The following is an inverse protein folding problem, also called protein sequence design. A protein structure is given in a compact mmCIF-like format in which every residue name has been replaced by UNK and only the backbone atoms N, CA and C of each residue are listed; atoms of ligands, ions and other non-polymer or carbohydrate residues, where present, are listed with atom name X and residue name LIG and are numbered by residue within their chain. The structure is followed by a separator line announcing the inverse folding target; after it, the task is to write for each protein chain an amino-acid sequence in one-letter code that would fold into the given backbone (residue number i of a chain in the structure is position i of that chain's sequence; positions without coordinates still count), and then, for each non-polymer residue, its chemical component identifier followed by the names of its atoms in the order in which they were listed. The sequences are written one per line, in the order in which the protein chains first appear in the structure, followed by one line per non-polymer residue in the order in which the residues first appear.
data_IF_978571653780
#
_entry.id   IF_978571653780
#
_cell.length_a   1.000
_cell.length_b   1.000
_cell.length_c   1.000
_cell.angle_alpha   90.00
_cell.angle_beta   90.00
_cell.angle_gamma   90.00
#
_symmetry.space_group_name_H-M   'P 1'
#
loop_
_entity.id
_entity.type
_entity.pdbx_description
1 polymer ?
#
# COMPACT_ATOMS: atom_id res chain seq x y z
N UNK A 1 -8.60 -15.62 -9.78
CA UNK A 1 -9.07 -15.04 -8.73
C UNK A 1 -10.42 -14.44 -9.27
N UNK A 2 -11.44 -14.46 -8.72
CA UNK A 2 -13.07 -13.77 -8.83
C UNK A 2 -12.88 -12.34 -8.30
N UNK A 3 -13.13 -11.60 -9.41
CA UNK A 3 -13.04 -9.80 -8.84
C UNK A 3 -13.40 -9.82 -7.27
N UNK A 4 -14.67 -10.39 -7.22
CA UNK A 4 -15.40 -10.10 -5.76
C UNK A 4 -14.33 -10.89 -4.14
N UNK A 5 -13.20 -11.75 -4.85
CA UNK A 5 -12.69 -12.13 -3.46
C UNK A 5 -11.14 -11.08 -3.44
N UNK A 6 -11.03 -10.59 -4.41
CA UNK A 6 -10.06 -10.09 -4.54
C UNK A 6 -10.43 -8.56 -3.49
N UNK A 7 -11.84 -8.02 -3.99
CA UNK A 7 -12.44 -6.90 -3.06
C UNK A 7 -12.50 -7.52 -1.52
N UNK A 8 -13.38 -8.68 -1.37
CA UNK A 8 -12.99 -8.95 -0.15
C UNK A 8 -11.87 -9.44 0.86
N UNK A 9 -10.26 -9.69 -0.20
CA UNK A 9 -9.55 -9.98 0.65
C UNK A 9 -8.71 -8.65 0.73
N UNK A 10 -8.87 -7.34 0.00
CA UNK A 10 -8.35 -5.90 0.23
C UNK A 10 -8.85 -5.62 1.66
N UNK A 11 -10.36 -5.64 1.62
CA UNK A 11 -11.32 -5.29 2.66
C UNK A 11 -10.99 -5.80 4.08
N UNK A 12 -10.54 -6.94 4.20
CA UNK A 12 -10.10 -8.18 5.07
C UNK A 12 -8.93 -7.38 5.73
N UNK A 13 -7.93 -7.68 4.60
CA UNK A 13 -6.16 -6.57 4.97
C UNK A 13 -6.65 -5.49 5.73
N UNK A 14 -7.28 -4.62 5.04
CA UNK A 14 -7.46 -3.09 5.46
C UNK A 14 -7.87 -2.97 7.00
N UNK A 15 -8.87 -3.78 7.27
CA UNK A 15 -9.73 -3.86 8.49
C UNK A 15 -8.54 -4.19 9.61
N UNK A 16 -7.44 -5.12 9.33
CA UNK A 16 -7.04 -5.76 10.11
C UNK A 16 -5.68 -5.31 10.37
N UNK A 17 -5.64 -3.94 9.98
CA UNK A 17 -3.78 -3.03 9.92
C UNK A 17 -4.74 -2.03 10.39
N UNK A 18 -5.94 -1.52 10.35
CA UNK A 18 -6.76 -0.64 10.88
C UNK A 18 -6.15 0.21 12.06
N UNK A 19 -6.02 -0.75 13.02
CA UNK A 19 -5.02 0.09 14.29
C UNK A 19 -4.11 -0.53 14.82
N UNK A 20 -3.11 -0.64 13.28
CA UNK A 20 -1.73 -0.54 13.46
C UNK A 20 -0.85 0.83 13.20
N UNK A 21 -0.76 1.24 14.59
CA UNK A 21 0.03 2.97 14.06
C UNK A 21 1.31 2.65 13.61
N UNK A 22 0.91 2.85 12.39
CA UNK A 22 2.11 2.54 11.30
C UNK A 22 2.11 4.05 10.39
N UNK A 23 3.23 4.96 10.26
CA UNK A 23 3.11 5.96 9.39
C UNK A 23 2.95 5.40 7.91
N UNK A 24 2.09 6.24 7.33
CA UNK A 24 1.49 5.10 5.52
C UNK A 24 1.31 4.07 5.65
N UNK A 25 1.07 3.08 6.34
CA UNK A 25 0.93 1.55 6.75
C UNK A 25 2.17 0.81 6.10
N UNK A 26 3.36 1.35 6.28
CA UNK A 26 4.32 0.81 5.73
C UNK A 26 4.57 -0.43 6.85
N UNK A 27 5.42 -1.69 5.73
CA UNK A 27 5.31 -3.04 6.03
C UNK A 27 3.81 -3.40 6.37
N UNK A 28 3.10 -3.00 7.40
CA UNK A 28 1.75 -3.56 8.08
C UNK A 28 0.88 -3.69 6.86
N UNK A 29 0.67 -3.40 5.91
CA UNK A 29 -0.68 -3.10 4.89
C UNK A 29 0.13 -4.10 3.51
N UNK A 30 1.30 -4.16 3.54
CA UNK A 30 1.91 -4.92 2.42
C UNK A 30 1.88 -6.44 3.06
N UNK A 31 2.19 -6.65 4.21
CA UNK A 31 2.19 -8.17 4.72
C UNK A 31 0.42 -8.74 5.01
N UNK A 32 -0.12 -7.51 5.16
CA UNK A 32 -1.78 -8.12 5.26
C UNK A 32 -2.29 -8.19 3.92
N UNK A 33 -2.01 -7.72 2.79
CA UNK A 33 -2.63 -7.71 1.60
C UNK A 33 -2.08 -9.03 0.99
N UNK A 34 -0.53 -9.30 1.17
CA UNK A 34 0.41 -10.31 0.75
C UNK A 34 -0.67 -11.96 1.30
N UNK A 35 -0.78 -11.87 2.62
CA UNK A 35 -1.42 -13.15 3.18
C UNK A 35 -2.88 -12.99 2.45
N UNK A 36 -3.21 -12.08 2.47
CA UNK A 36 -5.22 -12.04 1.81
C UNK A 36 -4.96 -12.16 0.48
N UNK A 37 -4.35 -12.10 -0.16
CA UNK A 37 -4.34 -12.67 -1.78
C UNK A 37 -3.65 -14.04 -1.79
N UNK A 38 -2.68 -14.72 -1.27
CA UNK A 38 -2.07 -15.91 -1.10
C UNK A 38 -3.51 -16.92 -0.02
N UNK A 39 -4.28 -16.15 0.95
CA UNK A 39 -5.03 -16.96 1.27
C UNK A 39 -6.41 -17.13 0.14
N UNK A 40 -6.52 -16.30 -1.05
CA UNK A 40 -7.59 -16.24 -1.69
C UNK A 40 -7.30 -16.99 -3.04
N UNK A 41 -6.32 -18.18 -2.90
CA UNK A 41 -5.08 -18.77 -3.94
C UNK A 41 -4.54 -18.38 -5.44
N UNK A 42 -4.35 -16.85 -4.67
CA UNK A 42 -3.11 -16.55 -5.18
C UNK A 42 -1.48 -16.99 -4.50
N UNK A 43 -0.18 -17.31 -5.88
CA UNK A 43 0.83 -17.73 -5.43
C UNK A 43 1.48 -16.52 -4.65
N UNK A 44 2.25 -17.05 -4.32
CA UNK A 44 2.71 -16.07 -2.99
C UNK A 44 4.08 -14.66 -3.77
N UNK A 45 4.85 -15.10 -4.77
CA UNK A 45 5.63 -14.32 -5.42
C UNK A 45 4.56 -13.48 -6.63
N UNK A 46 3.48 -14.11 -7.02
CA UNK A 46 3.19 -13.10 -7.89
C UNK A 46 2.09 -12.08 -6.96
N UNK A 47 1.64 -12.41 -5.86
CA UNK A 47 0.91 -11.43 -4.87
C UNK A 47 1.73 -10.30 -4.03
N UNK A 48 2.79 -11.10 -3.60
CA UNK A 48 4.01 -9.78 -3.48
C UNK A 48 4.36 -9.31 -4.23
N UNK A 49 4.77 -8.84 -5.95
CA UNK A 49 4.57 -8.17 -7.18
C UNK A 49 3.67 -7.41 -7.11
N UNK A 50 2.21 -8.03 -6.94
CA UNK A 50 1.12 -6.95 -7.21
C UNK A 50 1.19 -6.24 -6.31
N UNK A 51 1.28 -6.45 -4.79
CA UNK A 51 0.87 -5.18 -3.74
C UNK A 51 2.10 -4.36 -3.99
N UNK A 52 3.32 -4.67 -4.69
CA UNK A 52 4.46 -3.85 -4.29
C UNK A 52 4.10 -2.47 -5.43
N UNK A 53 3.78 -3.50 -6.95
CA UNK A 53 3.32 -2.60 -7.99
C UNK A 53 1.90 -1.14 -7.37
N UNK A 54 1.49 -1.85 -6.83
CA UNK A 54 -0.32 -1.30 -6.13
C UNK A 54 0.58 -0.24 -5.49
N UNK A 55 1.48 -0.52 -4.41
CA UNK A 55 1.70 0.60 -3.42
C UNK A 55 2.58 1.69 -3.96
N UNK A 56 3.41 1.12 -5.04
CA UNK A 56 4.19 2.06 -6.27
C UNK A 56 2.81 3.49 -6.95
N UNK A 57 2.48 2.36 -7.23
CA UNK A 57 0.92 3.52 -8.29
C UNK A 57 0.18 4.32 -7.27
N UNK A 58 -0.38 3.74 -5.71
CA UNK A 58 -1.09 4.48 -4.91
C UNK A 58 -0.35 5.29 -3.91
N UNK A 59 0.71 5.24 -3.35
CA UNK A 59 1.37 5.54 -2.38
C UNK A 59 2.32 6.55 -2.94
N UNK A 60 3.44 5.82 -3.16
CA UNK A 60 4.93 6.47 -4.06
C UNK A 60 4.58 7.11 -5.09
N UNK A 61 3.91 6.86 -5.71
CA UNK A 61 3.67 7.64 -7.09
C UNK A 61 3.04 9.30 -6.89
N UNK A 62 2.30 9.32 -6.27
CA UNK A 62 1.78 10.63 -5.19
C UNK A 62 2.24 11.09 -4.50
N UNK A 63 3.62 10.36 -3.52
CA UNK A 63 3.91 11.34 -2.62
C UNK A 63 5.08 11.94 -3.30
N UNK A 64 5.60 11.06 -4.66
CA UNK A 64 6.94 12.26 -5.05
C UNK A 64 6.76 13.51 -5.51
N UNK A 65 5.06 13.97 -5.90
CA UNK A 65 5.11 15.23 -6.31
C UNK A 65 5.16 16.06 -4.83
N UNK A 66 4.30 15.39 -3.80
CA UNK A 66 4.45 16.15 -2.82
C UNK A 66 5.37 16.00 -1.63
N UNK A 67 6.27 15.28 -2.10
CA UNK A 67 7.68 15.37 -1.36
C UNK A 67 8.47 16.68 -1.91
N UNK A 68 8.99 16.47 -3.41
CA UNK A 68 9.37 17.49 -4.50
C UNK A 68 8.79 19.17 -3.84
N UNK A 69 7.71 19.19 -3.85
CA UNK A 69 7.25 20.60 -3.70
C UNK A 69 7.09 21.46 -2.07
N UNK A 70 7.22 20.32 -1.15
CA UNK A 70 7.44 20.68 0.10
C UNK A 70 9.23 21.15 0.08
N UNK A 71 9.94 19.80 -0.46
CA UNK A 71 11.30 20.58 -0.56
C UNK A 71 11.46 21.68 -1.17
N UNK A 72 10.99 22.13 -1.96
CA UNK A 72 11.24 23.46 -2.64
C UNK A 72 10.69 24.63 -2.16
N UNK A 73 9.64 24.16 -0.99
CA UNK A 73 9.28 25.34 -0.15
C UNK A 73 10.03 25.40 0.87
N UNK A 74 10.94 24.81 1.71
CA UNK A 74 11.47 24.52 2.48
C UNK A 74 13.15 25.21 2.09
N UNK A 75 13.39 24.80 0.88
CA UNK A 75 15.07 25.54 0.51
C UNK A 75 14.60 27.23 0.27
N UNK A 76 13.22 27.31 -0.22
CA UNK A 76 13.23 28.85 -0.28
C UNK A 76 12.66 29.33 0.89
N UNK A 77 12.84 28.84 2.30
CA UNK A 77 12.52 29.55 3.58
C UNK A 77 10.83 30.50 3.76
N UNK A 78 10.11 29.62 2.52
CA UNK A 78 8.57 29.82 2.32
C UNK A 78 8.18 29.51 4.22
N UNK A 79 8.88 28.02 4.17
CA UNK A 79 8.36 27.22 5.28
C UNK A 79 9.56 27.06 5.99
#
# INVERSE_FOLDING_TARGET
VPVAHLALAYLAATVAVALVPTPGGLGSVEAALVVALVAVGGAAAVATAVVLTFRVITVWLPLLPGALTLGVLVRSKVI
#
